data_IF_251701472353
#
_entry.id   IF_251701472353
#
_cell.length_a   1.000
_cell.length_b   1.000
_cell.length_c   1.000
_cell.angle_alpha   90.00
_cell.angle_beta   90.00
_cell.angle_gamma   90.00
#
_symmetry.space_group_name_H-M   'P 1'
#
loop_
_entity.id
_entity.type
_entity.pdbx_description
1 polymer ?
#
# COMPACT_ATOMS: atom_id res chain seq x y z
N UNK A 1 20.29 -20.20 24.11
CA UNK A 1 21.02 -19.68 25.42
C UNK A 1 19.97 -20.44 26.41
N UNK A 2 20.83 -21.37 27.56
CA UNK A 2 20.34 -21.88 28.76
C UNK A 2 20.33 -20.49 29.54
N UNK A 3 19.49 -20.22 30.09
CA UNK A 3 19.23 -19.26 31.40
C UNK A 3 19.36 -20.32 32.75
N UNK A 4 19.83 -19.92 34.20
CA UNK A 4 19.54 -20.14 35.31
C UNK A 4 18.02 -19.38 35.61
N UNK A 5 16.96 -20.39 36.06
CA UNK A 5 15.67 -19.41 36.37
C UNK A 5 15.30 -18.89 37.61
N UNK A 6 16.09 -19.35 38.21
CA UNK A 6 15.77 -18.78 40.17
C UNK A 6 16.45 -18.18 40.07
N UNK A 7 17.84 -17.61 39.31
CA UNK A 7 18.89 -16.35 39.76
C UNK A 7 18.05 -15.54 39.43
N UNK A 8 18.13 -14.00 40.49
CA UNK A 8 18.11 -12.48 39.82
C UNK A 8 18.71 -12.42 38.64
N UNK A 9 17.90 -11.66 37.79
CA UNK A 9 18.56 -11.19 36.45
C UNK A 9 19.92 -10.20 36.69
N UNK A 10 19.56 -9.34 37.88
CA UNK A 10 21.31 -8.88 37.92
C UNK A 10 22.39 -9.60 38.19
N UNK A 11 22.33 -10.33 38.17
CA UNK A 11 23.27 -11.60 38.10
C UNK A 11 23.75 -12.45 37.03
N UNK A 12 22.99 -12.65 36.28
CA UNK A 12 22.61 -13.36 34.72
C UNK A 12 22.94 -12.16 33.66
N UNK A 13 22.54 -10.94 33.89
CA UNK A 13 22.82 -10.18 33.04
C UNK A 13 24.30 -9.92 32.23
N UNK A 14 25.40 -9.95 33.16
CA UNK A 14 26.77 -9.53 33.00
C UNK A 14 26.96 -10.47 31.77
N UNK A 15 26.76 -11.96 31.91
CA UNK A 15 27.09 -13.18 31.48
C UNK A 15 26.25 -13.19 29.85
N UNK A 16 25.21 -12.98 29.91
CA UNK A 16 24.37 -12.50 28.48
C UNK A 16 24.70 -11.38 27.90
N UNK A 17 25.60 -10.39 28.29
CA UNK A 17 25.76 -9.43 27.65
C UNK A 17 27.27 -9.47 27.07
N UNK A 18 28.00 -10.75 27.61
CA UNK A 18 29.05 -10.46 27.20
C UNK A 18 29.30 -11.80 26.09
N UNK A 19 28.40 -12.90 26.53
CA UNK A 19 27.85 -13.53 25.19
C UNK A 19 27.21 -13.25 24.06
N UNK A 20 26.24 -12.47 23.99
CA UNK A 20 25.49 -11.74 22.54
C UNK A 20 26.24 -10.32 22.35
N UNK A 21 27.29 -9.88 22.73
CA UNK A 21 28.11 -8.86 22.52
C UNK A 21 29.49 -8.83 23.12
N UNK A 22 30.38 -9.79 21.81
CA UNK A 22 31.47 -9.86 22.46
C UNK A 22 32.47 -8.80 22.15
N UNK A 23 32.11 -7.75 21.63
CA UNK A 23 33.06 -6.29 21.09
C UNK A 23 32.46 -5.25 21.97
N UNK A 24 32.40 -5.64 23.46
CA UNK A 24 31.89 -4.19 23.91
C UNK A 24 33.15 -3.56 24.46
N UNK A 25 34.59 -3.82 23.27
CA UNK A 25 35.49 -3.26 24.26
C UNK A 25 35.58 -1.42 24.11
N UNK A 26 35.83 -1.28 25.62
CA UNK A 26 36.93 -0.45 26.11
C UNK A 26 37.43 1.05 26.11
N UNK A 27 36.56 1.50 24.79
CA UNK A 27 36.58 2.73 23.99
C UNK A 27 35.12 4.16 23.68
N UNK A 28 34.74 4.47 24.72
CA UNK A 28 33.85 5.66 24.16
C UNK A 28 33.95 6.48 25.58
N UNK A 29 34.74 7.01 25.66
CA UNK A 29 35.20 8.34 26.53
C UNK A 29 34.53 9.43 25.68
N UNK A 30 33.41 9.44 25.81
CA UNK A 30 32.36 10.70 25.81
C UNK A 30 31.08 10.23 26.55
N UNK A 31 31.20 10.64 27.69
CA UNK A 31 29.53 11.22 28.66
C UNK A 31 28.79 10.79 28.55
N UNK A 32 28.49 9.71 28.93
CA UNK A 32 26.84 9.82 29.39
C UNK A 32 26.95 8.54 30.74
N UNK A 33 26.10 8.19 31.71
CA UNK A 33 25.83 7.70 32.53
C UNK A 33 25.50 6.14 32.42
N UNK A 34 26.10 5.15 32.81
CA UNK A 34 25.92 3.54 31.90
C UNK A 34 24.35 3.36 32.23
N UNK A 35 23.88 3.05 30.75
CA UNK A 35 22.41 2.78 30.59
C UNK A 35 22.30 1.41 31.05
N UNK A 36 21.42 0.58 32.50
CA UNK A 36 21.57 -0.31 32.80
C UNK A 36 20.55 -1.02 32.00
N UNK A 37 20.81 -2.11 31.04
CA UNK A 37 19.77 -3.10 30.26
C UNK A 37 19.15 -4.23 31.12
N UNK A 38 18.29 -4.66 30.39
CA UNK A 38 17.42 -5.47 31.45
C UNK A 38 16.72 -6.57 30.17
N UNK A 39 16.22 -7.77 30.83
CA UNK A 39 15.51 -8.48 29.37
C UNK A 39 13.82 -8.34 29.49
N UNK A 40 13.42 -8.19 28.39
CA UNK A 40 12.17 -7.73 28.35
C UNK A 40 11.75 -8.63 27.31
N UNK A 41 10.10 -9.10 27.36
CA UNK A 41 9.30 -10.05 26.02
C UNK A 41 9.20 -9.20 25.14
N UNK A 42 9.10 -9.45 24.11
CA UNK A 42 9.60 -8.75 22.53
C UNK A 42 7.74 -8.33 22.26
N UNK A 43 8.35 -6.67 22.52
CA UNK A 43 6.96 -5.48 22.46
C UNK A 43 6.46 -5.70 24.30
N UNK A 44 6.54 -5.80 25.36
CA UNK A 44 6.47 -5.61 26.58
C UNK A 44 7.29 -5.09 27.34
N UNK A 45 7.37 -4.64 28.33
CA UNK A 45 8.22 -3.73 29.24
C UNK A 45 9.51 -4.25 29.91
N UNK A 46 10.31 -3.94 30.04
CA UNK A 46 11.58 -4.48 31.09
C UNK A 46 11.48 -5.10 32.57
N UNK A 47 12.30 -6.57 32.39
CA UNK A 47 12.46 -6.79 33.55
C UNK A 47 12.54 -5.97 34.96
N UNK A 48 12.25 -6.05 35.97
CA UNK A 48 12.83 -5.86 37.01
C UNK A 48 14.01 -6.47 37.24
N UNK A 49 15.56 -5.88 37.69
CA UNK A 49 16.31 -6.61 38.12
C UNK A 49 16.88 -7.33 38.66
N UNK A 50 15.89 -7.46 39.65
CA UNK A 50 15.65 -7.92 40.85
C UNK A 50 14.52 -9.31 40.95
N UNK A 51 13.95 -9.22 39.78
CA UNK A 51 13.02 -10.64 39.72
C UNK A 51 13.81 -11.70 39.28
N UNK A 52 13.95 -13.30 39.30
CA UNK A 52 14.16 -14.09 38.40
C UNK A 52 12.93 -14.43 37.24
N UNK A 53 13.55 -15.09 36.70
CA UNK A 53 13.04 -15.43 35.71
C UNK A 53 11.69 -16.17 35.32
N UNK A 54 11.39 -17.36 36.67
CA UNK A 54 10.24 -18.17 37.05
C UNK A 54 9.10 -16.87 37.83
N UNK A 55 9.54 -16.35 38.45
CA UNK A 55 8.77 -14.85 39.22
C UNK A 55 8.28 -14.46 37.51
N UNK A 56 8.72 -13.74 36.61
CA UNK A 56 8.02 -13.28 35.61
C UNK A 56 7.54 -14.02 34.86
N UNK A 57 7.60 -15.63 35.10
CA UNK A 57 6.93 -16.61 34.35
C UNK A 57 6.98 -16.83 32.83
N UNK A 58 8.54 -16.33 32.72
CA UNK A 58 9.04 -16.98 30.94
C UNK A 58 9.39 -18.55 31.18
N UNK A 59 9.17 -19.26 30.03
CA UNK A 59 8.78 -20.04 29.53
C UNK A 59 9.81 -20.81 28.62
N UNK A 60 10.52 -21.92 28.74
CA UNK A 60 11.31 -22.66 27.72
C UNK A 60 11.40 -21.84 25.94
N UNK A 61 12.03 -21.38 25.51
CA UNK A 61 11.73 -20.76 24.09
C UNK A 61 10.90 -19.34 23.24
N UNK A 62 10.57 -18.88 24.71
CA UNK A 62 10.48 -17.29 25.17
C UNK A 62 11.24 -16.57 24.33
N UNK A 63 11.45 -15.74 23.47
CA UNK A 63 12.17 -14.49 22.88
C UNK A 63 12.13 -13.44 23.85
N UNK A 64 13.37 -13.10 24.26
CA UNK A 64 13.39 -12.32 24.69
C UNK A 64 14.33 -11.05 24.39
N UNK A 65 14.35 -9.45 24.35
CA UNK A 65 15.08 -8.92 24.20
C UNK A 65 15.62 -8.23 24.91
N UNK A 66 17.14 -7.70 24.96
CA UNK A 66 17.76 -7.12 25.84
C UNK A 66 17.63 -5.62 25.38
N UNK A 67 16.71 -4.71 26.42
CA UNK A 67 16.46 -3.77 26.59
C UNK A 67 16.91 -2.18 27.56
N UNK A 68 17.15 -1.22 27.51
CA UNK A 68 17.65 -0.14 28.18
C UNK A 68 16.58 -0.25 29.37
N UNK A 69 16.74 0.18 30.64
CA UNK A 69 15.86 0.24 31.28
C UNK A 69 15.33 1.61 31.40
N UNK A 70 13.84 1.62 31.07
CA UNK A 70 13.77 3.16 30.96
C UNK A 70 14.46 4.18 32.39
N UNK A 71 14.77 5.28 31.64
CA UNK A 71 15.34 6.43 33.00
C UNK A 71 13.68 7.17 32.91
N UNK A 72 13.34 6.71 34.23
CA UNK A 72 12.04 7.93 34.51
C UNK A 72 12.12 9.03 34.13
N UNK A 73 10.88 9.50 33.96
CA UNK A 73 10.65 10.81 33.40
C UNK A 73 11.25 11.95 33.55
N UNK A 74 12.25 12.34 33.00
CA UNK A 74 13.39 13.50 33.26
C UNK A 74 12.05 15.27 33.48
N UNK A 75 12.37 15.24 34.88
CA UNK A 75 12.04 16.56 35.67
C UNK A 75 11.54 17.22 34.39
N UNK A 76 10.20 17.67 34.54
CA UNK A 76 9.56 18.72 33.60
C UNK A 76 10.55 20.15 33.98
N UNK A 77 10.53 20.93 33.01
CA UNK A 77 11.03 22.05 32.99
C UNK A 77 10.02 23.41 33.87
N UNK A 78 10.16 23.99 35.09
CA UNK A 78 9.34 25.00 35.20
C UNK A 78 9.15 26.14 34.03
N UNK A 79 8.45 26.35 33.52
CA UNK A 79 8.50 27.78 32.57
C UNK A 79 7.62 28.87 33.30
N UNK A 80 8.42 30.00 33.76
CA UNK A 80 7.93 31.01 34.61
C UNK A 80 6.96 32.03 33.79
N UNK A 81 6.69 32.01 32.56
CA UNK A 81 6.25 32.76 31.55
C UNK A 81 5.30 31.80 30.60
N UNK A 82 4.34 32.33 30.62
CA UNK A 82 2.91 31.53 29.54
C UNK A 82 3.09 31.81 28.20
N UNK A 83 3.58 32.94 28.11
CA UNK A 83 3.99 33.13 26.56
C UNK A 83 5.15 31.94 26.20
N UNK A 84 5.97 31.53 26.15
CA UNK A 84 7.23 30.68 26.31
C UNK A 84 6.74 29.07 26.94
N UNK A 85 5.88 28.98 27.87
CA UNK A 85 5.49 27.79 27.54
C UNK A 85 4.52 27.21 26.82
N UNK A 86 3.90 28.33 26.00
CA UNK A 86 2.89 28.02 25.08
C UNK A 86 3.84 28.01 23.61
N UNK A 87 4.96 28.24 23.56
CA UNK A 87 5.84 28.14 22.37
C UNK A 87 6.81 26.75 22.46
N UNK A 88 7.07 26.60 23.97
CA UNK A 88 7.47 25.05 24.19
C UNK A 88 6.02 23.98 24.26
N UNK A 89 5.68 24.34 24.50
CA UNK A 89 4.54 23.10 24.47
C UNK A 89 3.99 22.84 23.02
N UNK A 90 4.01 24.07 21.90
CA UNK A 90 3.62 23.80 20.53
C UNK A 90 4.38 23.28 19.49
N UNK A 91 5.46 23.42 20.33
CA UNK A 91 6.51 23.27 19.28
C UNK A 91 6.61 22.14 18.86
N UNK A 92 6.09 20.95 20.04
CA UNK A 92 5.65 19.58 19.36
C UNK A 92 4.57 19.41 18.57
N UNK A 93 3.70 20.10 18.26
CA UNK A 93 2.64 20.06 17.64
C UNK A 93 2.61 20.69 16.19
N UNK A 94 4.12 21.70 16.50
CA UNK A 94 4.34 22.69 14.86
C UNK A 94 4.53 21.86 13.21
N UNK A 95 3.39 21.63 12.50
CA UNK A 95 3.92 20.95 11.27
C UNK A 95 4.36 22.34 10.68
N UNK A 96 5.25 22.58 10.44
CA UNK A 96 6.05 23.22 9.20
C UNK A 96 5.04 22.95 7.85
N UNK A 97 4.92 24.43 7.18
CA UNK A 97 4.32 24.27 5.62
C UNK A 97 5.49 23.91 4.53
N UNK A 98 5.48 22.98 4.50
CA UNK A 98 6.57 22.74 3.58
C UNK A 98 6.08 22.02 2.56
N UNK A 99 7.19 22.23 1.46
CA UNK A 99 6.25 21.52 -0.27
C UNK A 99 6.04 20.68 -0.17
N UNK A 100 6.07 19.68 0.80
CA UNK A 100 4.64 18.44 1.00
C UNK A 100 3.33 18.85 0.57
N UNK A 101 3.07 19.85 1.76
CA UNK A 101 1.64 19.99 1.93
C UNK A 101 1.14 20.66 0.49
N UNK A 102 1.77 21.78 -0.41
CA UNK A 102 1.83 22.16 -1.16
C UNK A 102 1.68 21.60 -2.46
N UNK A 103 2.13 20.23 -2.82
CA UNK A 103 1.95 19.07 -3.45
C UNK A 103 0.82 18.53 -2.99
N UNK A 104 0.80 18.27 -1.73
CA UNK A 104 -1.03 17.55 -1.52
C UNK A 104 -2.05 18.80 -1.78
N UNK A 105 -1.60 19.72 -1.63
CA UNK A 105 -2.89 20.46 -2.23
C UNK A 105 -3.12 21.00 -3.48
N UNK A 106 -2.26 20.91 -4.29
CA UNK A 106 -1.83 21.28 -5.86
C UNK A 106 -2.78 19.64 -6.21
N UNK A 107 -2.65 18.58 -5.70
CA UNK A 107 -2.88 17.09 -5.97
C UNK A 107 -4.21 17.26 -5.73
N UNK A 108 -4.77 17.77 -4.49
CA UNK A 108 -6.62 17.97 -4.37
C UNK A 108 -7.26 18.85 -5.43
N UNK A 109 -6.70 19.86 -5.40
CA UNK A 109 -7.08 21.04 -6.58
C UNK A 109 -6.86 20.30 -7.59
N UNK A 110 -6.24 20.10 -8.23
CA UNK A 110 -5.91 19.05 -9.77
C UNK A 110 -7.58 17.93 -9.37
N UNK A 111 -7.64 17.34 -8.65
CA UNK A 111 -8.97 16.21 -9.09
C UNK A 111 -10.02 16.90 -8.49
N UNK A 112 -10.39 17.82 -7.60
CA UNK A 112 -11.55 18.75 -7.35
C UNK A 112 -11.78 19.43 -8.70
N UNK A 113 -10.39 19.78 -10.00
CA UNK A 113 -10.87 20.48 -11.12
C UNK A 113 -11.41 19.31 -12.20
N UNK A 114 -11.07 18.35 -11.85
CA UNK A 114 -11.36 17.40 -12.99
C UNK A 114 -12.82 17.00 -12.57
N UNK A 115 -13.37 16.92 -11.54
CA UNK A 115 -15.00 16.76 -11.44
C UNK A 115 -15.53 17.72 -11.17
N UNK A 116 -15.11 18.99 -11.41
CA UNK A 116 -15.86 20.33 -11.36
C UNK A 116 -15.89 20.34 -12.83
N UNK A 117 -14.85 20.47 -13.81
CA UNK A 117 -15.26 20.40 -14.92
C UNK A 117 -15.73 18.99 -15.74
N UNK A 118 -15.51 17.78 -15.39
CA UNK A 118 -16.40 17.07 -15.57
C UNK A 118 -17.85 17.41 -15.53
N UNK A 119 -18.60 17.59 -14.04
CA UNK A 119 -19.94 17.79 -13.67
C UNK A 119 -20.67 18.99 -14.57
N UNK A 120 -20.20 19.74 -14.99
CA UNK A 120 -19.69 20.84 -15.40
C UNK A 120 -20.52 20.72 -17.22
N UNK A 121 -19.12 20.03 -17.52
CA UNK A 121 -19.42 19.73 -19.11
C UNK A 121 -20.19 18.79 -19.40
N UNK A 122 -21.08 17.92 -18.38
CA UNK A 122 -22.07 16.66 -18.39
C UNK A 122 -23.67 17.63 -18.07
N UNK A 123 -23.46 18.54 -17.48
CA UNK A 123 -24.87 19.70 -17.12
C UNK A 123 -24.88 20.39 -18.10
N UNK A 124 -23.58 20.59 -18.73
CA UNK A 124 -23.65 21.74 -20.14
C UNK A 124 -24.14 21.32 -21.44
N UNK A 125 -23.86 19.48 -21.74
CA UNK A 125 -24.12 18.66 -23.03
C UNK A 125 -25.83 18.52 -22.48
N UNK A 126 -26.34 18.29 -21.14
CA UNK A 126 -27.78 17.71 -21.01
C UNK A 126 -28.53 19.10 -21.20
N UNK A 127 -28.32 20.25 -21.45
CA UNK A 127 -28.94 21.32 -21.25
C UNK A 127 -29.01 22.04 -22.47
N UNK A 128 -27.77 22.09 -23.03
CA UNK A 128 -27.59 22.69 -24.61
C UNK A 128 -27.81 21.60 -25.65
N UNK A 129 -27.78 20.04 -25.65
CA UNK A 129 -27.81 19.26 -26.66
C UNK A 129 -26.80 19.48 -27.34
N UNK A 130 -25.80 20.53 -27.53
CA UNK A 130 -24.28 20.47 -27.87
C UNK A 130 -23.47 19.20 -28.45
N UNK A 131 -22.76 19.50 -28.93
CA UNK A 131 -21.56 18.41 -29.11
C UNK A 131 -20.48 18.95 -28.36
N UNK A 132 -20.55 19.84 -28.12
CA UNK A 132 -19.35 20.91 -27.41
C UNK A 132 -18.78 20.25 -25.67
N UNK A 133 -20.59 19.82 -24.76
CA UNK A 133 -19.93 19.21 -24.00
C UNK A 133 -19.47 17.60 -24.04
N UNK A 134 -20.25 17.00 -24.54
CA UNK A 134 -19.30 15.51 -25.00
C UNK A 134 -18.04 15.65 -25.16
N UNK A 135 -17.84 16.90 -26.13
CA UNK A 135 -16.06 16.66 -26.03
C UNK A 135 -15.17 17.23 -25.31
N UNK A 136 -16.17 18.58 -24.45
CA UNK A 136 -15.09 18.74 -23.01
C UNK A 136 -15.03 17.27 -21.86
N UNK A 137 -16.08 16.57 -21.87
CA UNK A 137 -16.10 15.70 -21.22
C UNK A 137 -15.53 14.52 -21.40
N UNK A 138 -15.20 14.09 -23.06
CA UNK A 138 -14.30 12.99 -23.14
C UNK A 138 -13.10 13.49 -23.00
N UNK A 139 -12.72 15.13 -23.60
CA UNK A 139 -11.25 15.09 -23.34
C UNK A 139 -10.90 15.58 -22.06
N UNK A 140 -11.32 15.59 -21.48
CA UNK A 140 -10.97 16.05 -19.36
C UNK A 140 -10.81 14.24 -19.03
N UNK A 141 -11.76 13.37 -19.37
CA UNK A 141 -11.33 11.69 -19.29
C UNK A 141 -10.13 11.62 -19.77
N UNK A 142 -9.57 11.50 -21.40
CA UNK A 142 -8.71 11.34 -21.93
C UNK A 142 -7.16 12.02 -20.84
N UNK A 143 -7.36 13.46 -20.85
CA UNK A 143 -6.39 13.74 -19.95
C UNK A 143 -6.14 13.37 -18.77
N UNK A 144 -7.19 13.17 -17.89
CA UNK A 144 -6.81 12.49 -16.41
C UNK A 144 -7.01 11.30 -16.58
N UNK A 145 -7.00 10.17 -17.68
CA UNK A 145 -6.08 9.07 -17.83
C UNK A 145 -4.70 9.13 -18.03
N UNK A 146 -4.48 9.93 -19.26
CA UNK A 146 -3.07 10.52 -19.21
C UNK A 146 -2.36 10.87 -18.67
N UNK A 147 -2.59 11.92 -17.72
CA UNK A 147 -2.01 12.41 -15.99
C UNK A 147 -1.80 11.33 -15.35
N UNK A 148 -2.48 10.47 -15.17
CA UNK A 148 -2.33 9.39 -14.15
C UNK A 148 -1.48 8.49 -14.73
N UNK A 149 -1.27 7.88 -15.87
CA UNK A 149 -0.21 6.79 -16.78
C UNK A 149 0.92 8.00 -16.36
N UNK A 150 1.27 9.01 -17.11
CA UNK A 150 2.28 9.87 -17.06
C UNK A 150 3.04 9.92 -15.80
N UNK A 151 1.98 10.16 -14.58
CA UNK A 151 2.65 11.12 -13.07
C UNK A 151 2.94 9.28 -12.50
N UNK A 152 2.61 8.53 -13.05
CA UNK A 152 2.99 6.99 -11.84
C UNK A 152 4.55 6.98 -12.16
N UNK A 153 5.07 7.17 -13.68
CA UNK A 153 6.24 7.01 -13.73
C UNK A 153 7.33 8.12 -12.89
N UNK A 154 6.63 9.09 -12.60
CA UNK A 154 7.63 10.32 -11.40
C UNK A 154 7.18 10.28 -9.89
N UNK A 155 5.66 9.92 -9.58
CA UNK A 155 5.74 9.58 -8.39
C UNK A 155 4.03 8.56 -8.27
N UNK A 156 4.32 6.97 -7.64
CA UNK A 156 3.53 6.25 -7.65
C UNK A 156 2.20 6.71 -7.14
N UNK A 157 2.09 7.14 -6.27
CA UNK A 157 0.76 7.56 -4.80
C UNK A 157 0.18 8.78 -5.88
N UNK A 158 0.75 9.79 -6.81
CA UNK A 158 0.14 10.75 -7.41
C UNK A 158 -0.64 10.07 -9.07
N UNK A 159 -0.01 8.98 -8.89
CA UNK A 159 -0.15 8.02 -10.52
C UNK A 159 -1.51 7.65 -10.07
N UNK A 160 -1.27 6.83 -8.62
CA UNK A 160 -2.20 6.08 -8.47
C UNK A 160 -3.89 7.24 -7.85
N UNK A 161 -3.56 8.09 -7.38
CA UNK A 161 -4.41 9.24 -6.91
C UNK A 161 -5.82 9.58 -8.69
N UNK A 162 -4.88 9.97 -9.14
CA UNK A 162 -5.36 10.41 -10.44
C UNK A 162 -6.12 9.51 -11.60
N UNK A 163 -5.78 8.08 -11.34
CA UNK A 163 -5.53 7.14 -11.76
C UNK A 163 -7.26 6.55 -11.40
N UNK A 164 -7.49 6.83 -10.13
CA UNK A 164 -8.73 6.61 -9.44
C UNK A 164 -9.99 7.50 -9.99
N UNK A 165 -9.05 9.11 -9.75
CA UNK A 165 -10.31 10.42 -10.06
C UNK A 165 -10.29 10.43 -11.82
N UNK A 166 -10.02 9.63 -12.45
CA UNK A 166 -9.86 9.48 -14.02
C UNK A 166 -11.28 8.43 -14.04
N UNK A 167 -11.62 7.68 -13.04
CA UNK A 167 -12.81 6.81 -13.23
C UNK A 167 -13.58 7.35 -13.27
N UNK A 168 -14.48 8.49 -13.01
CA UNK A 168 -15.64 9.33 -12.39
C UNK A 168 -15.88 9.92 -14.08
N UNK A 169 -14.92 10.56 -14.61
CA UNK A 169 -14.47 11.39 -16.21
C UNK A 169 -15.35 10.40 -17.39
N UNK A 170 -14.12 8.87 -17.05
CA UNK A 170 -14.44 7.84 -18.14
C UNK A 170 -15.84 7.78 -18.42
N UNK A 171 -16.56 6.84 -17.15
CA UNK A 171 -17.55 6.61 -16.44
C UNK A 171 -18.89 7.91 -17.49
N UNK A 172 -18.58 8.62 -17.53
CA UNK A 172 -19.70 10.13 -17.49
C UNK A 172 -19.48 10.45 -18.94
N UNK A 173 -18.25 10.23 -19.66
CA UNK A 173 -17.98 10.32 -20.98
C UNK A 173 -18.61 9.22 -22.05
N UNK A 174 -18.21 8.28 -21.50
CA UNK A 174 -19.21 6.64 -22.28
C UNK A 174 -20.61 6.81 -22.11
N UNK A 175 -20.93 7.01 -20.85
CA UNK A 175 -22.58 6.82 -21.00
C UNK A 175 -23.27 7.68 -21.68
N UNK A 176 -22.53 9.11 -22.29
CA UNK A 176 -23.28 10.23 -22.85
C UNK A 176 -22.83 10.44 -24.24
N UNK A 177 -21.68 9.40 -24.37
CA UNK A 177 -21.27 9.02 -25.83
C UNK A 177 -22.28 8.27 -26.96
N UNK A 178 -23.06 7.69 -26.34
CA UNK A 178 -24.69 6.90 -26.79
C UNK A 178 -25.75 8.08 -27.10
N UNK A 179 -25.83 8.83 -28.15
CA UNK A 179 -26.94 9.20 -28.24
C UNK A 179 -28.37 8.67 -28.08
N UNK A 180 -29.32 9.15 -27.07
CA UNK A 180 -30.53 8.60 -26.77
C UNK A 180 -31.10 9.36 -25.12
N UNK A 181 -32.39 8.80 -25.18
CA UNK A 181 -32.76 8.81 -23.44
C UNK A 181 -31.69 8.09 -22.90
N UNK A 182 -31.71 8.60 -21.62
CA UNK A 182 -30.79 7.82 -20.36
C UNK A 182 -31.73 6.50 -20.39
N UNK A 183 -30.88 5.23 -20.30
CA UNK A 183 -31.16 3.43 -20.60
C UNK A 183 -29.97 2.97 -20.34
N UNK A 184 -30.12 1.82 -20.53
CA UNK A 184 -29.17 0.67 -20.28
C UNK A 184 -28.32 0.29 -20.95
N UNK A 185 -28.47 1.24 -22.41
CA UNK A 185 -26.67 0.86 -23.46
C UNK A 185 -25.92 1.67 -22.76
N UNK A 186 -25.96 3.13 -22.23
CA UNK A 186 -25.46 4.33 -21.56
C UNK A 186 -24.59 3.59 -20.23
N UNK A 187 -25.47 2.84 -19.48
CA UNK A 187 -24.86 2.15 -18.67
C UNK A 187 -24.06 1.14 -18.56
N UNK A 188 -24.42 0.34 -19.60
CA UNK A 188 -23.29 -0.72 -20.49
C UNK A 188 -21.99 0.03 -20.49
N UNK A 189 -22.27 1.18 -21.48
CA UNK A 189 -20.89 1.85 -22.35
C UNK A 189 -19.84 2.23 -21.26
N UNK A 190 -20.74 2.79 -19.95
CA UNK A 190 -19.91 3.50 -19.00
C UNK A 190 -19.22 2.62 -18.30
N UNK A 191 -20.18 1.48 -17.75
CA UNK A 191 -19.97 0.53 -16.79
C UNK A 191 -18.25 -0.45 -17.73
N UNK A 192 -18.66 -0.74 -18.61
CA UNK A 192 -17.58 -1.35 -19.82
C UNK A 192 -16.31 -0.31 -19.71
N UNK A 193 -16.04 0.91 -19.63
CA UNK A 193 -14.73 1.94 -19.14
C UNK A 193 -14.46 2.23 -18.31
N UNK A 194 -15.20 1.71 -17.20
CA UNK A 194 -15.50 1.68 -15.85
C UNK A 194 -14.15 0.19 -15.64
N UNK A 195 -14.81 -0.79 -16.30
CA UNK A 195 -14.16 -2.30 -15.92
C UNK A 195 -12.47 -2.16 -16.82
N UNK A 196 -12.82 -1.66 -18.06
CA UNK A 196 -11.70 -1.79 -18.99
C UNK A 196 -10.71 -0.83 -18.36
N UNK A 197 -11.02 0.64 -17.93
CA UNK A 197 -9.77 1.15 -17.64
C UNK A 197 -9.08 0.34 -15.91
N UNK A 198 -10.18 0.15 -15.14
CA UNK A 198 -9.96 -0.65 -13.50
C UNK A 198 -8.61 -1.82 -14.09
N UNK A 199 -9.05 -2.63 -15.29
CA UNK A 199 -8.16 -3.77 -15.32
C UNK A 199 -6.77 -3.46 -16.44
N UNK A 200 -6.80 -1.92 -16.95
CA UNK A 200 -5.39 -1.52 -17.24
C UNK A 200 -4.83 -1.25 -16.39
N UNK A 201 -5.33 -0.52 -15.20
CA UNK A 201 -5.03 -0.10 -14.18
C UNK A 201 -4.26 -0.69 -13.14
N UNK A 202 -4.68 -2.41 -13.38
CA UNK A 202 -3.81 -3.78 -12.40
C UNK A 202 -2.88 -3.79 -13.28
N UNK A 203 -2.78 -4.18 -14.55
CA UNK A 203 -1.49 -4.78 -15.44
C UNK A 203 -0.85 -4.20 -15.57
N UNK A 204 -1.01 -2.78 -15.22
CA UNK A 204 0.91 -1.52 -15.78
C UNK A 204 1.48 -2.21 -13.43
N UNK A 205 2.39 -2.21 -14.23
CA UNK A 205 3.49 -2.80 -12.78
C UNK A 205 3.80 -1.40 -11.51
N UNK A 206 3.35 -1.98 -10.50
CA UNK A 206 3.21 -0.58 -9.33
C UNK A 206 4.47 -1.20 -8.82
N UNK A 207 5.36 -0.26 -7.64
CA UNK A 207 5.92 -0.41 -6.28
C UNK A 207 5.52 -0.27 -5.22
N UNK A 208 3.62 0.52 -5.27
CA UNK A 208 3.08 0.40 -4.09
C UNK A 208 1.78 -0.61 -4.16
N UNK A 209 1.89 -1.26 -4.03
CA UNK A 209 0.92 -2.78 -4.23
C UNK A 209 -0.30 -3.10 -3.58
N UNK A 210 -0.66 -2.65 -2.19
CA UNK A 210 -1.78 -3.36 -1.76
C UNK A 210 -3.20 -2.56 -1.71
N UNK A 211 -3.23 -1.12 -1.37
CA UNK A 211 -4.27 -0.59 -0.93
C UNK A 211 -4.88 -0.21 -3.11
N UNK A 212 -3.95 -0.10 -3.55
CA UNK A 212 -4.13 0.30 -4.76
C UNK A 212 -5.30 -1.11 -5.94
N UNK A 213 -4.65 -1.81 -5.62
CA UNK A 213 -4.67 -3.39 -6.27
C UNK A 213 -6.48 -3.52 -5.45
N UNK A 214 -6.42 -3.63 -4.27
CA UNK A 214 -8.33 -3.47 -3.93
C UNK A 214 -9.35 -2.57 -4.49
N UNK A 215 -8.71 -1.70 -4.10
CA UNK A 215 -10.00 -0.63 -4.54
C UNK A 215 -10.02 -0.66 -6.80
N UNK A 216 -9.13 -0.91 -7.26
CA UNK A 216 -8.95 -1.54 -8.81
C UNK A 216 -9.85 -2.42 -9.17
N UNK A 217 -9.45 -3.72 -8.20
CA UNK A 217 -9.96 -5.22 -8.21
C UNK A 217 -11.28 -5.39 -7.98
N UNK A 218 -12.08 -4.08 -6.57
CA UNK A 218 -13.39 -3.88 -6.52
C UNK A 218 -13.96 -3.19 -7.83
N UNK A 219 -13.74 -2.15 -8.29
CA UNK A 219 -14.07 -1.44 -9.65
C UNK A 219 -13.92 -2.03 -10.81
N UNK A 220 -13.21 -2.77 -10.90
CA UNK A 220 -13.16 -3.85 -11.85
C UNK A 220 -14.53 -4.77 -11.95
N UNK A 221 -14.75 -5.07 -10.50
CA UNK A 221 -15.95 -6.64 -10.18
C UNK A 221 -17.15 -5.85 -10.60
N UNK A 222 -17.00 -4.79 -10.03
CA UNK A 222 -18.47 -3.84 -9.93
C UNK A 222 -19.27 -3.29 -11.15
N UNK A 223 -17.80 -2.77 -12.06
CA UNK A 223 -18.10 -2.42 -13.53
C UNK A 223 -18.33 -3.76 -14.23
N UNK A 224 -18.05 -4.92 -14.66
CA UNK A 224 -18.45 -6.08 -14.96
C UNK A 224 -19.37 -6.73 -15.13
N UNK A 225 -19.73 -6.81 -13.29
CA UNK A 225 -21.31 -6.97 -12.70
C UNK A 225 -22.33 -5.94 -13.05
N UNK A 226 -22.31 -4.76 -13.64
CA UNK A 226 -23.12 -3.73 -14.08
C UNK A 226 -22.83 -4.11 -15.47
N UNK A 227 -21.87 -4.49 -16.31
CA UNK A 227 -21.81 -4.07 -17.61
C UNK A 227 -22.67 -5.48 -17.95
N UNK A 228 -22.59 -6.73 -17.43
CA UNK A 228 -23.51 -7.71 -17.68
C UNK A 228 -24.99 -7.82 -17.46
N UNK A 229 -25.44 -6.56 -16.16
CA UNK A 229 -26.89 -6.32 -15.83
C UNK A 229 -27.07 -5.91 -17.27
N UNK A 230 -26.82 -4.80 -17.72
CA UNK A 230 -27.28 -3.59 -18.32
C UNK A 230 -27.29 -4.39 -19.37
N UNK A 231 -26.47 -5.20 -19.77
CA UNK A 231 -26.48 -6.63 -21.12
C UNK A 231 -27.70 -6.95 -21.58
N UNK A 232 -28.08 -7.59 -19.81
CA UNK A 232 -29.01 -8.44 -19.87
C UNK A 232 -30.58 -7.45 -19.83
N UNK A 233 -31.01 -6.59 -19.63
CA UNK A 233 -31.68 -5.34 -19.73
C UNK A 233 -31.50 -5.66 -21.25
N UNK A 234 -30.76 -5.13 -21.81
CA UNK A 234 -30.76 -4.82 -23.73
C UNK A 234 -31.06 -5.68 -24.20
N UNK A 235 -30.76 -6.90 -23.90
CA UNK A 235 -31.03 -8.21 -24.57
C UNK A 235 -32.70 -8.84 -24.46
N UNK A 236 -32.71 -8.71 -22.95
CA UNK A 236 -34.24 -9.61 -22.69
C UNK A 236 -35.20 -8.88 -22.34
N UNK A 237 -35.35 -7.60 -21.75
CA UNK A 237 -36.26 -6.58 -21.45
C UNK A 237 -36.70 -7.07 -20.27
N UNK A 238 -35.81 -7.23 -18.74
CA UNK A 238 -36.19 -8.14 -18.00
C UNK A 238 -36.59 -6.86 -17.01
N UNK A 239 -37.69 -7.36 -16.31
CA UNK A 239 -37.88 -6.35 -14.81
C UNK A 239 -36.83 -6.15 -13.96
N UNK A 240 -36.71 -4.89 -12.90
CA UNK A 240 -36.21 -4.18 -12.47
C UNK A 240 -36.16 -5.70 -11.30
N UNK A 241 -36.92 -6.27 -10.40
CA UNK A 241 -36.82 -6.88 -9.62
C UNK A 241 -35.67 -8.06 -9.76
N UNK A 242 -36.05 -8.67 -11.59
CA UNK A 242 -35.02 -10.11 -11.15
C UNK A 242 -34.03 -8.92 -11.79
N UNK A 243 -33.77 -8.01 -12.51
CA UNK A 243 -32.02 -7.58 -12.32
C UNK A 243 -31.42 -7.43 -10.59
N UNK A 244 -32.35 -7.15 -9.98
CA UNK A 244 -31.83 -6.56 -8.67
C UNK A 244 -31.64 -8.14 -7.58
N UNK A 245 -32.34 -9.11 -8.08
CA UNK A 245 -32.15 -10.25 -7.87
C UNK A 245 -30.87 -10.76 -8.02
N UNK A 246 -31.09 -11.00 -9.06
CA UNK A 246 -29.76 -11.25 -10.53
C UNK A 246 -28.37 -11.05 -9.43
N UNK A 247 -28.13 -9.84 -9.72
CA UNK A 247 -27.20 -8.81 -8.76
C UNK A 247 -26.63 -9.21 -7.53
N UNK A 248 -28.01 -9.81 -6.63
CA UNK A 248 -27.50 -9.94 -5.19
C UNK A 248 -26.78 -11.68 -5.10
N UNK A 249 -27.52 -12.39 -6.22
CA UNK A 249 -27.02 -13.60 -6.16
C UNK A 249 -25.56 -13.84 -6.72
N UNK A 250 -24.81 -12.66 -7.77
CA UNK A 250 -23.64 -12.51 -8.03
C UNK A 250 -23.00 -11.70 -7.02
N UNK A 251 -23.91 -11.38 -6.36
CA UNK A 251 -22.35 -10.64 -5.40
C UNK A 251 -22.42 -11.88 -4.50
N UNK A 252 -23.32 -12.37 -4.12
CA UNK A 252 -23.33 -13.55 -2.91
C UNK A 252 -22.26 -14.87 -3.80
N UNK A 253 -22.06 -15.03 -4.97
CA UNK A 253 -21.28 -16.14 -5.46
C UNK A 253 -20.14 -15.36 -5.64
N UNK A 254 -19.56 -14.18 -6.30
CA UNK A 254 -17.81 -13.99 -5.97
C UNK A 254 -18.09 -13.43 -4.69
N UNK A 255 -18.14 -13.20 -3.69
CA UNK A 255 -17.74 -13.59 -1.92
C UNK A 255 -17.46 -14.59 -1.87
N UNK A 256 -18.69 -15.54 -1.75
CA UNK A 256 -18.00 -16.73 -1.89
C UNK A 256 -16.75 -17.35 -2.22
N UNK A 257 -16.51 -17.36 -3.45
CA UNK A 257 -15.88 -17.58 -4.31
C UNK A 257 -14.31 -17.00 -4.22
N UNK A 258 -14.38 -15.49 -3.68
CA UNK A 258 -13.26 -14.48 -3.71
C UNK A 258 -11.90 -14.90 -3.51
N UNK A 259 -11.93 -15.98 -2.14
CA UNK A 259 -10.48 -16.61 -2.14
C UNK A 259 -9.55 -17.11 -3.65
N UNK A 260 -10.55 -18.05 -4.20
CA UNK A 260 -10.28 -18.60 -5.47
C UNK A 260 -9.52 -18.05 -6.35
N UNK A 261 -10.59 -16.77 -6.58
CA UNK A 261 -10.42 -15.79 -7.57
C UNK A 261 -9.07 -14.61 -7.52
N UNK A 262 -8.91 -15.26 -6.25
CA UNK A 262 -7.78 -13.81 -5.52
C UNK A 262 -6.39 -14.55 -5.92
N UNK A 263 -6.96 -16.04 -5.58
CA UNK A 263 -5.69 -17.29 -5.72
C UNK A 263 -5.50 -16.92 -7.53
N UNK A 264 -6.33 -17.39 -8.23
CA UNK A 264 -6.24 -17.35 -9.58
C UNK A 264 -5.91 -15.93 -10.22
N UNK A 265 -6.30 -14.58 -10.24
CA UNK A 265 -5.71 -13.48 -9.83
C UNK A 265 -4.11 -13.12 -9.86
N UNK A 266 -4.12 -13.90 -8.88
CA UNK A 266 -2.62 -13.88 -8.22
C UNK A 266 -1.42 -14.45 -9.29
N UNK A 267 -1.65 -15.90 -10.18
CA UNK A 267 -0.98 -16.51 -10.79
C UNK A 267 -0.31 -17.31 -9.89
N UNK A 268 -0.96 -17.75 -8.60
CA UNK A 268 -0.26 -18.76 -7.66
C UNK A 268 -0.36 -20.01 -8.56
N UNK A 269 1.22 -20.63 -8.59
CA UNK A 269 1.69 -21.77 -8.90
C UNK A 269 1.02 -23.29 -8.88
N UNK A 270 -0.47 -23.60 -9.70
CA UNK A 270 -1.06 -24.62 -9.04
C UNK A 270 -0.27 -25.87 -8.46
N UNK A 271 -0.83 -26.64 -7.14
CA UNK A 271 -0.12 -27.82 -7.27
C UNK A 271 -0.26 -28.54 -8.19
N UNK A 272 1.00 -28.94 -8.82
CA UNK A 272 0.95 -30.07 -9.71
C UNK A 272 0.60 -31.62 -8.57
N UNK A 273 -0.56 -32.12 -9.21
CA UNK A 273 -0.88 -33.75 -8.47
C UNK A 273 -0.52 -34.60 -9.99
N UNK A 274 0.40 -35.54 -9.75
CA UNK A 274 1.42 -36.52 -10.16
C UNK A 274 -0.15 -37.81 -10.04
N UNK A 275 0.06 -38.02 -11.87
CA UNK A 275 -0.62 -39.16 -11.92
C UNK A 275 0.20 -40.48 -11.78
N UNK A 276 -0.78 -41.72 -11.16
CA UNK A 276 -0.08 -42.58 -10.32
C UNK A 276 1.17 -43.22 -11.57
N UNK A 277 2.11 -43.36 -10.93
CA UNK A 277 3.08 -44.03 -12.04
C UNK A 277 4.17 -42.66 -12.55
N UNK A 278 4.01 -41.95 -12.18
CA UNK A 278 5.12 -40.79 -12.80
C UNK A 278 6.16 -40.62 -12.00
N UNK A 279 7.19 -40.44 -11.99
CA UNK A 279 8.10 -39.87 -11.37
C UNK A 279 8.21 -38.70 -10.42
N UNK A 280 8.72 -38.06 -9.36
CA UNK A 280 8.23 -37.06 -8.63
C UNK A 280 8.99 -36.25 -9.40
N UNK A 281 8.73 -34.89 -9.56
CA UNK A 281 9.75 -34.04 -10.07
C UNK A 281 9.90 -33.42 -8.61
N UNK A 282 11.38 -33.73 -7.55
CA UNK A 282 11.19 -32.93 -6.85
C UNK A 282 11.95 -31.68 -6.99
N UNK A 283 10.77 -30.37 -6.37
CA UNK A 283 11.15 -29.14 -6.98
C UNK A 283 12.61 -29.22 -5.95
N UNK A 284 13.81 -28.28 -6.79
CA UNK A 284 15.18 -27.78 -6.12
C UNK A 284 14.49 -26.45 -5.59
N UNK A 285 14.67 -26.67 -4.24
CA UNK A 285 14.69 -25.55 -3.14
C UNK A 285 15.97 -24.68 -3.64
N UNK A 286 15.83 -23.26 -4.50
CA UNK A 286 16.51 -22.28 -5.02
C UNK A 286 16.42 -21.38 -3.25
N UNK A 287 16.83 -22.00 -2.72
CA UNK A 287 17.62 -20.88 -1.60
C UNK A 287 18.77 -19.85 -2.00
N UNK A 288 17.96 -19.09 -2.50
CA UNK A 288 18.76 -17.64 -2.69
C UNK A 288 18.11 -16.85 -1.46
N UNK A 289 18.71 -17.20 -0.35
CA UNK A 289 19.63 -16.39 0.55
C UNK A 289 20.69 -15.56 0.18
N UNK A 290 20.77 -15.06 -0.48
CA UNK A 290 22.13 -13.83 -0.85
C UNK A 290 22.36 -13.38 0.20
N UNK A 291 23.20 -13.74 1.29
CA UNK A 291 23.68 -13.15 2.34
C UNK A 291 23.97 -12.11 1.26
N UNK A 292 24.19 -11.29 2.39
CA UNK A 292 24.50 -9.38 1.80
C UNK A 292 25.96 -9.61 2.58
N UNK A 293 26.97 -10.43 2.58
CA UNK A 293 27.85 -10.33 2.64
C UNK A 293 29.22 -9.28 2.35
N UNK A 294 29.42 -8.31 1.82
CA UNK A 294 30.29 -7.66 1.07
C UNK A 294 30.34 -5.94 1.06
N UNK A 295 31.33 -5.48 2.83
CA UNK A 295 31.62 -4.10 2.30
C UNK A 295 31.02 -3.20 1.66
N UNK A 296 30.75 -2.62 2.95
CA UNK A 296 30.90 -0.75 2.85
C UNK A 296 31.98 -0.28 3.22
N UNK A 297 32.67 -0.10 1.83
CA UNK A 297 34.19 0.75 1.72
C UNK A 297 33.76 1.89 0.78
N UNK A 298 34.06 3.01 1.55
CA UNK A 298 34.52 4.43 1.07
C UNK A 298 34.26 4.70 0.02
N UNK A 299 33.43 6.29 -0.48
CA UNK A 299 33.10 7.58 -1.10
C UNK A 299 34.50 7.25 -2.04
N UNK A 300 34.17 7.82 -3.76
CA UNK A 300 34.80 8.95 -3.84
C UNK A 300 34.04 9.28 -5.30
N UNK A 301 33.90 10.87 -5.24
CA UNK A 301 32.50 11.43 -6.22
C UNK A 301 33.47 12.01 -7.71
N UNK A 302 33.53 11.32 -8.87
CA UNK A 302 33.71 11.98 -10.03
C UNK A 302 32.49 12.02 -11.00
N UNK A 303 32.00 13.07 -11.33
CA UNK A 303 31.20 13.20 -12.23
C UNK A 303 31.93 13.18 -13.86
N UNK A 304 30.95 11.91 -14.73
CA UNK A 304 31.07 12.61 -16.24
C UNK A 304 30.21 11.67 -17.12
N UNK A 305 29.08 12.02 -18.21
CA UNK A 305 28.52 11.63 -19.04
C UNK A 305 28.57 10.08 -19.46
N UNK A 306 27.48 9.72 -19.88
CA UNK A 306 27.20 8.58 -21.05
C UNK A 306 26.78 7.28 -20.67
N UNK A 307 25.36 6.68 -20.53
CA UNK A 307 24.87 5.21 -21.01
C UNK A 307 24.94 4.42 -19.63
N UNK A 308 23.86 3.92 -19.60
CA UNK A 308 24.28 2.86 -18.77
C UNK A 308 24.23 1.26 -19.39
N UNK A 309 24.34 -0.06 -19.07
CA UNK A 309 25.05 -1.09 -19.18
C UNK A 309 23.79 -1.96 -19.56
N UNK A 310 23.51 -2.74 -20.76
CA UNK A 310 22.81 -3.36 -21.01
C UNK A 310 22.32 -4.77 -20.55
N UNK A 311 23.11 -4.98 -19.28
CA UNK A 311 22.79 -5.85 -18.49
C UNK A 311 21.31 -6.36 -17.60
N UNK A 312 20.51 -4.56 -17.53
CA UNK A 312 19.16 -5.06 -16.73
C UNK A 312 17.99 -5.14 -18.04
N UNK A 313 18.40 -5.21 -19.26
CA UNK A 313 17.28 -5.47 -20.23
C UNK A 313 17.05 -6.96 -20.62
N UNK A 314 17.43 -7.75 -20.34
CA UNK A 314 17.33 -9.29 -20.71
C UNK A 314 16.32 -9.89 -19.35
N UNK A 315 16.33 -9.18 -18.24
CA UNK A 315 15.49 -9.78 -17.42
C UNK A 315 13.96 -9.17 -17.05
N UNK A 316 13.54 -8.77 -18.08
CA UNK A 316 12.20 -7.89 -17.73
C UNK A 316 11.67 -8.41 -18.99
N UNK A 317 11.89 -9.85 -19.77
CA UNK A 317 11.07 -10.92 -20.85
C UNK A 317 10.47 -11.61 -20.22
N UNK A 318 10.59 -11.95 -19.26
CA UNK A 318 9.47 -13.27 -18.26
C UNK A 318 9.30 -12.49 -17.37
N UNK A 319 7.65 -12.98 -17.11
CA UNK A 319 7.06 -12.71 -15.96
C UNK A 319 6.41 -11.71 -16.13
#
# INVERSE_FOLDING_TARGET
>A
MALPAELPLREILPAVQRLVAPDGDGDSEESTTPTRLSLAPIGGAPFSLDASLDTVGVVDGDLLALQPLPSGPAAPGIVEDVADAAVIFSASRFKPWGITHIRRGALAAVIGAVFAGTGLAATHHVVTKAPVGLVAVGAIAALAALAGLVSRARSPRTGVALSIAALAPIATALSLAVPGKFGPAQIMLGAAGVAAWSLISLILPTRERERAIAFFTATAVLGTAVLLAAGAELLWQLPLLSIGCGLIVAALLVTIQAAQLSALCARFPLPVIPAPGIPHRRRRRRRSWRTCRGGCASATRTRTASSPPLCCLARLARW
#
